data_IF_361156418634
#
_entry.id   IF_361156418634
#
_cell.length_a   1.000
_cell.length_b   1.000
_cell.length_c   1.000
_cell.angle_alpha   90.00
_cell.angle_beta   90.00
_cell.angle_gamma   90.00
#
_symmetry.space_group_name_H-M   'P 1'
#
loop_
_entity.id
_entity.type
_entity.pdbx_description
1 polymer ?
#
# COMPACT_ATOMS: atom_id res chain seq x y z
N UNK A 1 10.96 11.79 -5.09
CA UNK A 1 9.92 10.10 -4.43
C UNK A 1 11.12 9.23 -4.27
N UNK A 2 11.56 8.26 -3.57
CA UNK A 2 12.05 7.08 -3.10
C UNK A 2 11.48 6.06 -3.00
N UNK A 3 11.13 5.21 -4.32
CA UNK A 3 9.70 3.76 -4.47
C UNK A 3 10.64 2.81 -3.58
N UNK A 4 11.72 2.45 -3.45
CA UNK A 4 12.42 1.71 -2.44
C UNK A 4 11.91 1.78 -0.82
N UNK A 5 12.28 2.90 -0.76
CA UNK A 5 11.61 3.47 0.47
C UNK A 5 10.44 2.95 0.49
N UNK A 6 9.64 3.23 -0.15
CA UNK A 6 7.96 3.14 0.04
C UNK A 6 8.03 1.36 0.01
N UNK A 7 8.35 0.56 -1.02
CA UNK A 7 8.30 -0.55 -1.00
C UNK A 7 8.76 -1.12 0.48
N UNK A 8 9.39 -0.84 0.75
CA UNK A 8 10.16 -1.38 2.69
C UNK A 8 9.08 -0.79 3.27
N UNK A 9 8.09 0.23 3.58
CA UNK A 9 7.09 0.42 4.50
C UNK A 9 5.33 0.07 4.19
N UNK A 10 5.33 -0.55 3.23
CA UNK A 10 4.47 -1.14 2.64
C UNK A 10 4.30 -2.31 2.55
N UNK A 11 4.65 -3.18 3.34
CA UNK A 11 4.70 -4.70 3.90
C UNK A 11 3.17 -4.73 4.59
N UNK A 12 2.81 -5.73 3.80
CA UNK A 12 1.11 -6.24 4.10
C UNK A 12 0.04 -5.51 3.22
N UNK A 13 0.42 -4.64 2.70
CA UNK A 13 -0.39 -3.28 1.51
C UNK A 13 -0.88 -4.49 0.55
N UNK A 14 -2.27 -4.24 -0.05
CA UNK A 14 -2.44 -5.18 -1.51
C UNK A 14 -2.13 -3.59 -2.69
N UNK A 15 -2.24 -4.35 -3.76
CA UNK A 15 -2.69 -3.14 -4.75
C UNK A 15 -3.99 -1.87 -4.95
N UNK A 16 -4.61 -2.37 -4.26
CA UNK A 16 -5.55 -1.55 -4.17
C UNK A 16 -5.38 -0.37 -2.89
N UNK A 17 -4.62 -0.97 -1.50
CA UNK A 17 -3.67 0.10 -0.70
C UNK A 17 -2.68 0.75 -1.34
N UNK A 18 -2.25 0.30 -1.95
CA UNK A 18 -1.21 1.62 -2.65
C UNK A 18 -1.40 2.39 -3.79
N UNK A 19 -3.05 1.97 -4.46
CA UNK A 19 -3.42 2.65 -5.18
C UNK A 19 -3.76 4.08 -4.58
N UNK A 20 -4.71 3.42 -3.15
CA UNK A 20 -5.07 4.56 -2.09
C UNK A 20 -4.50 5.62 -1.61
N UNK A 21 -2.99 5.22 -1.44
CA UNK A 21 -1.97 5.46 -0.86
C UNK A 21 -1.45 6.97 -2.38
N UNK A 22 -1.40 6.50 -2.91
CA UNK A 22 -1.42 7.37 -4.25
C UNK A 22 -2.28 8.60 -4.73
N UNK A 23 -3.32 8.20 -4.42
CA UNK A 23 -4.45 9.21 -4.20
C UNK A 23 -4.82 9.58 -3.25
N UNK A 24 -4.35 9.67 -2.09
CA UNK A 24 -4.45 10.15 -0.81
C UNK A 24 -2.90 11.36 -0.65
N UNK A 25 -1.78 11.05 -1.23
CA UNK A 25 -0.53 11.87 -1.58
C UNK A 25 -0.99 12.96 -2.38
N UNK A 26 -1.79 12.82 -3.43
CA UNK A 26 -1.99 13.58 -4.39
C UNK A 26 -2.88 14.45 -3.82
N UNK A 27 -4.22 14.08 -3.46
CA UNK A 27 -4.91 14.96 -2.24
C UNK A 27 -4.06 15.63 -1.67
N UNK A 28 -3.27 15.71 -0.61
CA UNK A 28 -2.45 16.40 0.54
C UNK A 28 -1.79 17.52 -0.14
N UNK A 29 -1.18 17.07 -1.31
CA UNK A 29 -0.55 18.23 -2.01
C UNK A 29 -1.51 19.08 -2.45
N UNK A 30 -2.48 18.50 -3.16
CA UNK A 30 -3.55 19.39 -3.67
C UNK A 30 -4.25 20.72 -2.67
N UNK A 31 -4.41 20.29 -1.24
CA UNK A 31 -4.46 20.63 -0.37
C UNK A 31 -3.44 21.75 0.33
N UNK A 32 -2.41 21.47 -0.16
CA UNK A 32 -1.53 22.37 0.51
C UNK A 32 -1.58 23.81 -0.82
N UNK A 33 -1.36 23.53 -2.00
CA UNK A 33 -1.35 24.16 -2.78
C UNK A 33 -2.00 23.69 -3.92
N UNK A 34 -3.32 24.40 -4.42
CA UNK A 34 -4.22 24.11 -5.55
C UNK A 34 -3.82 24.61 -6.88
N UNK A 35 -1.94 23.73 -7.26
CA UNK A 35 -1.46 23.93 -8.74
C UNK A 35 -1.10 22.43 -8.74
N UNK A 36 -1.11 21.80 -10.25
CA UNK A 36 -0.62 20.64 -10.80
C UNK A 36 1.38 21.06 -10.04
N UNK A 37 1.36 19.86 -9.71
CA UNK A 37 3.22 19.77 -9.37
C UNK A 37 3.23 18.55 -8.78
N UNK A 38 4.95 18.11 -9.23
CA UNK A 38 5.47 16.63 -8.68
C UNK A 38 5.14 16.95 -6.94
N UNK A 39 4.68 15.67 -7.01
CA UNK A 39 4.58 15.36 -5.31
C UNK A 39 5.57 14.55 -4.98
N UNK A 40 5.74 15.28 -3.57
CA UNK A 40 7.19 15.21 -2.79
C UNK A 40 6.95 13.37 -2.57
N UNK A 41 8.23 13.35 -1.61
CA UNK A 41 8.09 12.09 -0.76
C UNK A 41 7.21 12.42 0.80
N UNK A 42 7.11 13.78 1.29
CA UNK A 42 6.39 13.95 2.47
C UNK A 42 5.18 13.77 2.35
N UNK A 43 3.97 13.60 1.12
CA UNK A 43 3.14 13.42 0.92
C UNK A 43 2.64 12.02 1.21
N UNK A 44 3.74 11.21 0.10
CA UNK A 44 3.56 9.63 0.33
C UNK A 44 3.32 9.23 2.05
N UNK A 45 4.58 9.83 2.28
CA UNK A 45 4.43 9.44 4.17
C UNK A 45 3.69 9.68 4.59
N UNK A 46 3.13 10.94 4.80
CA UNK A 46 1.60 11.09 5.61
C UNK A 46 0.48 10.41 4.88
N UNK A 47 0.18 10.00 3.63
CA UNK A 47 -0.74 9.52 2.89
C UNK A 47 -0.48 7.71 3.70
N UNK A 48 1.12 7.65 4.01
CA UNK A 48 0.80 6.01 5.09
C UNK A 48 0.57 5.98 6.13
N UNK A 49 0.09 7.54 6.76
CA UNK A 49 -0.76 7.46 8.22
C UNK A 49 -1.54 7.28 8.14
N UNK A 50 -2.44 7.61 6.75
CA UNK A 50 -3.76 7.92 6.87
C UNK A 50 -4.65 6.12 6.43
N UNK A 51 -3.85 5.58 5.78
CA UNK A 51 -4.09 4.27 4.81
C UNK A 51 -3.28 3.57 5.05
N UNK A 52 -4.02 2.44 6.17
CA UNK A 52 -3.04 1.36 6.47
C UNK A 52 -3.26 0.12 5.63
N UNK A 53 -2.80 -0.64 5.84
CA UNK A 53 -2.86 -1.99 4.93
C UNK A 53 -3.87 -2.66 5.17
N UNK A 54 -4.58 -3.22 4.12
CA UNK A 54 -5.65 -4.09 4.51
C UNK A 54 -5.80 -5.58 5.03
N UNK A 55 -4.09 -6.14 4.70
CA UNK A 55 -4.09 -7.49 5.14
C UNK A 55 -3.14 -7.69 6.32
N UNK A 56 -3.64 -8.32 7.59
CA UNK A 56 -2.63 -8.53 8.39
C UNK A 56 -2.24 -10.24 8.30
N UNK A 57 -1.23 -9.96 9.51
CA UNK A 57 -0.14 -11.12 9.40
C UNK A 57 -0.93 -12.14 8.79
N UNK A 58 -2.25 -12.63 10.15
CA UNK A 58 -2.87 -13.58 10.20
C UNK A 58 -3.58 -13.76 9.03
N UNK A 59 -4.10 -13.03 7.91
CA UNK A 59 -4.71 -13.46 6.57
C UNK A 59 -3.64 -13.97 6.05
N UNK A 60 -2.57 -13.06 5.66
CA UNK A 60 -1.48 -13.90 5.22
C UNK A 60 -1.29 -15.35 5.23
N UNK A 61 -1.12 -15.75 6.34
CA UNK A 61 -0.78 -17.15 6.57
C UNK A 61 -2.05 -17.98 6.56
N UNK A 62 -3.06 -17.45 6.27
CA UNK A 62 -4.13 -18.39 6.48
C UNK A 62 -4.39 -18.63 4.64
N UNK A 63 -4.43 -17.26 3.62
CA UNK A 63 -3.94 -17.52 2.42
C UNK A 63 -2.75 -18.45 2.11
N UNK A 64 -1.83 -18.27 2.52
CA UNK A 64 -0.88 -19.35 2.19
C UNK A 64 -0.99 -20.90 2.40
N UNK A 65 -1.75 -20.93 3.93
CA UNK A 65 -2.38 -22.67 4.42
C UNK A 65 -3.25 -23.03 3.26
N UNK A 66 -4.24 -22.11 3.19
CA UNK A 66 -4.95 -22.47 1.55
C UNK A 66 -4.43 -22.63 0.17
N UNK A 67 -3.63 -22.07 -0.03
CA UNK A 67 -3.23 -22.24 -1.25
C UNK A 67 -1.95 -23.95 -1.19
N UNK A 68 -1.53 -23.87 -0.50
CA UNK A 68 -1.04 -25.33 0.18
C UNK A 68 -1.81 -26.41 -0.21
N UNK A 69 -3.10 -26.54 1.05
CA UNK A 69 -4.28 -27.48 1.01
C UNK A 69 -4.87 -27.89 -0.52
N UNK A 70 -4.87 -26.61 -1.38
CA UNK A 70 -5.38 -26.79 -2.73
C UNK A 70 -4.37 -27.65 -3.92
N UNK A 71 -2.87 -26.68 -3.20
CA UNK A 71 -2.12 -27.77 -4.29
C UNK A 71 -1.84 -28.96 -4.33
N UNK A 72 -2.22 -29.49 -3.13
CA UNK A 72 -1.90 -31.13 -2.51
C UNK A 72 -3.36 -31.56 -3.19
N UNK A 73 -4.80 -31.11 -3.01
CA UNK A 73 -5.51 -31.71 -3.39
C UNK A 73 -6.00 -32.05 -4.92
N UNK A 74 -4.68 -31.09 -5.87
CA UNK A 74 -5.19 -31.46 -7.60
C UNK A 74 -3.48 -32.24 -8.11
N UNK A 75 -2.63 -33.06 -6.91
CA UNK A 75 -1.71 -34.18 -7.16
C UNK A 75 -2.02 -35.06 -6.54
#
# INVERSE_FOLDING_TARGET
VNLEELARKTEGYTGADIEAVCREAAMLALREKLEARPIEMKYFLKALEIIPPSLTKEDIGRYERLAKELKRAVI
#
